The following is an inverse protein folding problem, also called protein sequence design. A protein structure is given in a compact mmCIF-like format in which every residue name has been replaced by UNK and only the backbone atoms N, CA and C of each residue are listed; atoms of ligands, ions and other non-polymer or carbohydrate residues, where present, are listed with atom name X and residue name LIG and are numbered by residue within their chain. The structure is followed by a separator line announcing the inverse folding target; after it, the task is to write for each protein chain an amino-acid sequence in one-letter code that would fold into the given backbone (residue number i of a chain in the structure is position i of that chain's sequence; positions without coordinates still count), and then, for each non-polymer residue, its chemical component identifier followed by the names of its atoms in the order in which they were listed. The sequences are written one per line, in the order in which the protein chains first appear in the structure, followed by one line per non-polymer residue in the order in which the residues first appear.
data_IF_739312225296
#
_entry.id   IF_739312225296
#
_cell.length_a   1.000
_cell.length_b   1.000
_cell.length_c   1.000
_cell.angle_alpha   90.00
_cell.angle_beta   90.00
_cell.angle_gamma   90.00
#
_symmetry.space_group_name_H-M   'P 1'
#
loop_
_entity.id
_entity.type
_entity.pdbx_description
1 polymer ?
#
# COMPACT_ATOMS: atom_id res chain seq x y z
N UNK A 1 47.28 30.64 -65.11
CA UNK A 1 46.02 30.06 -65.25
C UNK A 1 45.81 29.41 -63.61
N UNK A 2 44.49 30.29 -63.26
CA UNK A 2 44.43 29.64 -62.38
C UNK A 2 43.17 29.67 -61.91
N UNK A 3 42.66 28.83 -61.70
CA UNK A 3 41.44 28.07 -61.10
C UNK A 3 40.91 28.20 -59.93
N UNK A 4 39.41 28.88 -59.86
CA UNK A 4 39.09 29.12 -58.90
C UNK A 4 37.61 28.21 -58.84
N UNK A 5 37.83 28.00 -57.09
CA UNK A 5 36.98 26.69 -56.40
C UNK A 5 35.85 27.61 -55.80
N UNK A 6 34.65 27.25 -55.75
CA UNK A 6 33.86 28.12 -55.62
C UNK A 6 33.08 26.79 -54.21
N UNK A 7 33.25 27.60 -53.13
CA UNK A 7 32.91 26.69 -51.97
C UNK A 7 31.13 27.05 -51.75
N UNK A 8 30.73 25.53 -51.83
CA UNK A 8 29.00 25.79 -51.23
C UNK A 8 28.95 25.29 -50.22
N UNK A 9 28.48 26.15 -49.64
CA UNK A 9 27.81 26.48 -48.26
C UNK A 9 26.55 25.58 -48.07
N UNK A 10 26.29 24.31 -47.77
CA UNK A 10 25.40 23.48 -46.91
C UNK A 10 24.96 23.84 -45.78
N UNK A 11 23.71 24.60 -46.05
CA UNK A 11 23.25 25.02 -44.84
C UNK A 11 22.55 23.64 -44.37
N UNK A 12 22.90 23.33 -43.54
CA UNK A 12 22.54 21.66 -42.13
C UNK A 12 21.19 22.62 -41.66
N UNK A 13 20.13 22.61 -41.70
CA UNK A 13 18.85 22.03 -40.86
C UNK A 13 18.87 20.95 -39.59
N UNK A 14 19.07 21.62 -38.49
CA UNK A 14 19.32 20.72 -37.50
C UNK A 14 17.67 20.83 -37.10
N UNK A 15 17.43 19.11 -37.00
CA UNK A 15 15.91 19.25 -37.30
C UNK A 15 16.11 18.89 -35.71
N UNK A 16 15.31 19.78 -35.11
CA UNK A 16 14.67 19.92 -33.64
C UNK A 16 13.79 18.96 -33.30
N UNK A 17 14.34 17.45 -32.89
CA UNK A 17 13.35 16.68 -32.61
C UNK A 17 12.42 17.16 -31.50
N UNK A 18 11.22 17.34 -31.99
CA UNK A 18 9.97 17.65 -31.08
C UNK A 18 9.90 16.43 -30.33
N UNK A 19 10.10 16.82 -28.78
CA UNK A 19 10.06 15.45 -27.65
C UNK A 19 8.66 14.81 -28.35
N UNK A 20 8.66 14.13 -28.70
CA UNK A 20 7.32 13.40 -28.80
C UNK A 20 6.36 13.09 -27.92
N UNK A 21 5.19 13.69 -27.28
CA UNK A 21 4.35 13.93 -26.30
C UNK A 21 4.09 12.60 -25.69
N UNK A 22 4.24 12.48 -24.62
CA UNK A 22 3.68 11.38 -24.04
C UNK A 22 2.13 11.11 -23.88
N UNK A 23 1.89 9.75 -24.36
CA UNK A 23 -0.09 9.83 -24.39
C UNK A 23 -0.50 9.73 -23.50
N UNK A 24 0.21 10.34 -21.80
CA UNK A 24 -0.18 11.26 -20.90
C UNK A 24 -0.57 12.42 -20.98
N UNK A 25 0.58 12.73 -21.78
CA UNK A 25 0.58 14.55 -21.95
C UNK A 25 -0.70 15.24 -21.72
N UNK A 26 -0.91 15.96 -21.06
CA UNK A 26 -2.33 17.45 -20.88
C UNK A 26 -3.89 16.75 -20.49
N UNK A 27 -3.21 15.38 -19.71
CA UNK A 27 -4.26 14.17 -19.18
C UNK A 27 -4.67 14.36 -17.65
N UNK A 28 -6.07 14.37 -17.12
CA UNK A 28 -6.36 15.20 -15.79
C UNK A 28 -6.60 13.80 -15.05
N UNK A 29 -5.95 13.87 -14.47
CA UNK A 29 -5.56 12.39 -13.66
C UNK A 29 -5.97 12.90 -11.94
N UNK A 30 -7.44 11.94 -11.31
CA UNK A 30 -7.38 12.30 -9.70
C UNK A 30 -7.02 10.84 -9.23
N UNK A 31 -5.81 11.34 -8.30
CA UNK A 31 -5.81 9.98 -7.10
C UNK A 31 -6.18 10.50 -6.17
N UNK A 32 -7.22 8.91 -5.60
CA UNK A 32 -8.19 9.44 -4.20
C UNK A 32 -7.72 8.61 -3.42
N UNK A 33 -8.13 8.64 -2.45
CA UNK A 33 -7.69 7.45 -1.04
C UNK A 33 -8.34 8.81 -0.42
N UNK A 34 -8.93 7.74 1.26
CA UNK A 34 -9.21 7.76 2.49
C UNK A 34 -7.84 7.87 3.62
N UNK A 35 -6.85 7.53 3.53
CA UNK A 35 -5.87 6.79 3.71
C UNK A 35 -5.01 7.93 3.68
N UNK A 36 -4.34 8.89 3.31
CA UNK A 36 -3.35 9.79 3.07
C UNK A 36 -2.55 10.36 4.22
N UNK A 37 -3.22 9.90 5.75
CA UNK A 37 -2.20 10.27 6.93
C UNK A 37 -1.37 8.95 6.44
N UNK A 38 -1.56 8.08 6.63
CA UNK A 38 -0.62 6.45 6.54
C UNK A 38 0.35 6.51 6.18
N UNK A 39 1.79 6.60 6.20
CA UNK A 39 2.82 6.55 5.46
C UNK A 39 2.89 5.95 4.26
N UNK A 40 2.33 4.56 3.94
CA UNK A 40 2.38 4.07 2.96
C UNK A 40 1.58 4.56 1.65
N UNK A 41 0.62 5.00 2.03
CA UNK A 41 -0.23 5.49 1.33
C UNK A 41 -0.03 6.74 0.57
N UNK A 42 0.77 7.40 1.90
CA UNK A 42 1.04 8.64 1.41
C UNK A 42 2.38 8.86 0.08
N UNK A 43 3.11 7.94 0.38
CA UNK A 43 4.01 7.11 -0.33
C UNK A 43 3.93 6.62 -1.47
N UNK A 44 2.84 6.15 -1.85
CA UNK A 44 2.41 5.66 -3.15
C UNK A 44 1.37 6.87 -4.17
N UNK A 45 1.01 7.52 -3.11
CA UNK A 45 -0.15 8.50 -3.95
C UNK A 45 0.95 9.50 -4.53
N UNK A 46 2.34 9.81 -3.69
CA UNK A 46 3.26 10.39 -4.08
C UNK A 46 4.27 9.91 -5.59
N UNK A 47 4.21 8.79 -5.12
CA UNK A 47 5.11 8.10 -6.80
C UNK A 47 4.13 7.95 -7.89
N UNK A 48 2.95 7.81 -7.56
CA UNK A 48 2.08 8.15 -8.84
C UNK A 48 2.49 9.77 -9.30
N UNK A 49 1.67 10.41 -8.53
CA UNK A 49 1.61 11.76 -8.62
C UNK A 49 3.18 12.45 -9.60
N UNK A 50 4.25 11.97 -8.87
CA UNK A 50 5.30 12.55 -9.66
C UNK A 50 5.89 11.63 -11.02
N UNK A 51 5.38 10.33 -11.31
CA UNK A 51 5.72 9.52 -12.44
C UNK A 51 4.62 10.05 -13.47
N UNK A 52 3.33 10.03 -13.11
CA UNK A 52 2.05 10.89 -14.35
C UNK A 52 2.84 11.97 -14.77
N UNK A 53 2.98 12.73 -13.77
CA UNK A 53 3.87 14.69 -14.07
C UNK A 53 5.05 14.61 -15.06
N UNK A 54 5.69 13.49 -14.57
CA UNK A 54 6.76 13.74 -15.52
C UNK A 54 6.44 12.92 -16.85
N UNK A 55 5.54 12.57 -17.11
CA UNK A 55 5.27 12.33 -18.30
C UNK A 55 3.65 12.77 -18.98
N UNK A 56 3.67 14.09 -18.39
CA UNK A 56 3.36 15.46 -18.75
C UNK A 56 1.89 15.31 -17.98
N UNK A 57 1.55 14.58 -17.39
CA UNK A 57 -0.17 14.34 -17.08
C UNK A 57 -0.33 15.74 -15.81
N UNK A 58 -2.06 16.25 -15.51
CA UNK A 58 -2.10 17.08 -14.64
C UNK A 58 -2.45 16.55 -13.16
N UNK A 59 -1.74 16.20 -12.42
CA UNK A 59 -2.28 15.00 -10.90
C UNK A 59 -2.82 16.00 -9.71
N UNK A 60 -3.96 15.47 -9.30
CA UNK A 60 -5.01 15.92 -8.58
C UNK A 60 -4.78 14.93 -7.66
N UNK A 61 -4.10 14.89 -6.43
CA UNK A 61 -4.47 14.08 -5.01
C UNK A 61 -5.86 15.00 -4.12
N UNK A 62 -6.87 13.60 -3.84
CA UNK A 62 -8.01 14.35 -3.04
C UNK A 62 -7.70 12.98 -1.51
N UNK A 63 -7.56 13.08 -1.03
CA UNK A 63 -7.63 12.68 0.51
C UNK A 63 -9.38 13.04 1.03
N UNK A 64 -10.14 11.69 1.51
CA UNK A 64 -11.29 12.29 1.99
C UNK A 64 -10.93 12.02 3.70
N UNK A 65 -9.72 11.87 4.21
CA UNK A 65 -9.67 11.87 5.73
C UNK A 65 -10.18 10.65 6.18
N UNK A 66 -10.42 9.21 5.79
CA UNK A 66 -11.23 8.37 6.36
C UNK A 66 -12.62 8.37 6.33
N UNK A 67 -13.32 9.14 5.31
CA UNK A 67 -14.52 9.06 5.32
C UNK A 67 -14.64 8.97 3.79
N UNK A 68 -15.60 7.34 3.58
CA UNK A 68 -16.24 7.02 2.25
C UNK A 68 -17.09 7.79 2.28
N UNK A 69 -17.98 8.18 2.06
CA UNK A 69 -19.43 8.97 2.13
C UNK A 69 -18.62 10.78 1.15
N UNK A 70 -17.86 11.12 1.69
CA UNK A 70 -17.00 11.77 1.19
C UNK A 70 -16.28 11.70 0.08
N UNK A 71 -15.30 10.31 0.09
CA UNK A 71 -14.76 9.62 -1.11
C UNK A 71 -16.12 9.52 -2.10
N UNK A 72 -17.36 8.76 -1.99
CA UNK A 72 -18.03 8.50 -2.81
C UNK A 72 -18.60 10.01 -3.66
N UNK A 73 -18.83 11.18 -2.70
CA UNK A 73 -19.30 12.41 -3.51
C UNK A 73 -18.01 12.78 -4.33
N UNK A 74 -16.91 13.01 -3.75
CA UNK A 74 -15.23 13.47 -4.55
C UNK A 74 -15.20 12.29 -6.20
N UNK A 75 -15.84 11.28 -6.20
CA UNK A 75 -16.00 10.47 -7.26
C UNK A 75 -17.13 11.10 -8.22
N UNK A 76 -18.10 11.10 -7.83
CA UNK A 76 -19.36 12.17 -8.81
C UNK A 76 -18.68 13.68 -9.19
N UNK A 77 -18.47 14.38 -8.24
CA UNK A 77 -17.43 15.28 -8.70
C UNK A 77 -16.22 15.64 -9.50
N UNK A 78 -15.25 14.21 -9.67
CA UNK A 78 -14.04 14.76 -11.03
C UNK A 78 -14.57 13.59 -12.16
N UNK A 79 -16.05 12.98 -11.61
CA UNK A 79 -16.76 12.90 -13.11
C UNK A 79 -17.16 13.81 -13.55
N UNK A 80 -18.16 14.78 -13.29
CA UNK A 80 -18.92 15.48 -13.69
C UNK A 80 -18.15 16.82 -14.22
N UNK A 81 -16.75 17.27 -13.03
CA UNK A 81 -15.99 18.39 -14.33
C UNK A 81 -14.88 17.59 -14.81
N UNK A 82 -15.30 16.10 -15.74
CA UNK A 82 -14.52 15.75 -16.68
C UNK A 82 -13.24 15.27 -16.59
N UNK A 83 -12.40 14.63 -15.28
CA UNK A 83 -11.18 14.06 -14.99
C UNK A 83 -10.67 13.09 -16.29
N UNK A 84 -9.80 13.00 -16.69
CA UNK A 84 -9.32 12.23 -17.68
C UNK A 84 -9.51 10.47 -17.03
N UNK A 85 -9.08 10.39 -15.73
CA UNK A 85 -8.70 8.80 -15.12
C UNK A 85 -8.95 8.94 -13.67
N UNK A 86 -9.05 8.08 -13.13
CA UNK A 86 -9.10 7.72 -12.04
C UNK A 86 -7.96 6.63 -11.23
N UNK A 87 -7.29 7.31 -9.98
CA UNK A 87 -6.58 6.12 -9.39
C UNK A 87 -6.80 5.96 -8.06
N UNK A 88 -7.66 5.13 -7.73
CA UNK A 88 -7.83 4.53 -5.90
C UNK A 88 -6.87 3.98 -5.21
N UNK A 89 -6.09 4.67 -4.58
CA UNK A 89 -4.64 4.16 -3.64
C UNK A 89 -5.22 3.75 -1.90
N UNK A 90 -5.55 2.61 -1.85
CA UNK A 90 -5.60 2.25 -0.72
C UNK A 90 -7.31 1.89 -0.43
N UNK A 91 -8.13 2.11 -1.06
CA UNK A 91 -9.54 2.50 -0.92
C UNK A 91 -10.49 1.18 -1.54
N UNK A 92 -11.05 0.87 -0.90
CA UNK A 92 -12.22 -0.87 -1.05
C UNK A 92 -12.81 0.07 -2.48
N UNK A 93 -12.92 -0.33 -3.47
CA UNK A 93 -13.84 0.39 -4.45
C UNK A 93 -15.09 -0.24 -4.60
N UNK A 94 -15.31 -1.32 -3.56
CA UNK A 94 -17.01 -2.14 -3.32
C UNK A 94 -17.18 -0.97 -2.46
N UNK A 95 -17.25 -0.54 -1.47
CA UNK A 95 -17.68 0.68 -0.90
C UNK A 95 -18.11 2.05 -1.87
N UNK A 96 -17.68 2.54 -2.96
CA UNK A 96 -17.73 3.49 -3.60
C UNK A 96 -18.12 2.80 -5.30
N UNK A 97 -18.96 1.52 -5.15
CA UNK A 97 -18.95 0.94 -6.57
C UNK A 97 -20.04 1.42 -7.26
N UNK A 98 -20.96 1.98 -6.56
CA UNK A 98 -22.26 3.38 -7.29
C UNK A 98 -21.23 4.02 -8.09
N UNK A 99 -20.59 5.16 -7.03
CA UNK A 99 -20.03 5.66 -8.22
C UNK A 99 -18.94 5.56 -9.20
N UNK A 100 -18.49 4.73 -9.03
CA UNK A 100 -17.15 3.74 -9.95
C UNK A 100 -18.28 3.23 -11.17
N UNK A 101 -19.04 2.79 -11.09
CA UNK A 101 -20.32 2.51 -12.33
C UNK A 101 -20.48 4.15 -13.20
N UNK A 102 -20.54 4.98 -12.63
CA UNK A 102 -21.00 6.30 -12.89
C UNK A 102 -19.67 6.53 -13.82
N UNK A 103 -17.97 6.12 -13.44
CA UNK A 103 -17.16 6.82 -14.11
C UNK A 103 -16.60 5.91 -15.37
N UNK A 104 -17.20 4.46 -15.21
CA UNK A 104 -17.15 3.21 -16.10
C UNK A 104 -18.25 3.67 -17.75
N UNK A 105 -19.83 4.31 -17.12
CA UNK A 105 -20.62 4.65 -17.93
C UNK A 105 -20.02 6.31 -18.56
N UNK A 106 -18.96 6.93 -18.13
CA UNK A 106 -18.47 7.99 -18.53
C UNK A 106 -17.53 7.63 -19.78
N UNK A 107 -16.61 6.51 -19.55
CA UNK A 107 -16.08 6.06 -20.49
C UNK A 107 -14.47 6.79 -19.11
N UNK A 108 -14.65 6.76 -18.50
CA UNK A 108 -13.19 7.26 -17.27
C UNK A 108 -12.86 5.68 -16.88
N UNK A 109 -11.15 5.64 -17.43
CA UNK A 109 -10.85 4.46 -16.89
C UNK A 109 -10.60 4.49 -15.56
N UNK A 110 -10.63 3.47 -14.32
CA UNK A 110 -10.81 3.50 -13.48
C UNK A 110 -8.96 2.44 -13.05
N UNK A 111 -8.45 2.73 -12.11
CA UNK A 111 -7.13 1.98 -11.57
C UNK A 111 -7.28 2.17 -10.12
N UNK A 112 -6.35 0.77 -9.40
CA UNK A 112 -6.22 0.95 -8.10
C UNK A 112 -4.58 0.65 -7.52
N UNK A 113 -4.46 0.41 -6.80
CA UNK A 113 -2.99 0.85 -6.39
C UNK A 113 -3.09 0.41 -4.64
N UNK A 114 -2.93 -0.68 -4.68
CA UNK A 114 -3.28 -1.23 -2.95
C UNK A 114 -4.58 -1.46 -2.63
N UNK A 115 -5.23 -1.25 -3.71
CA UNK A 115 -7.11 -1.16 -3.22
C UNK A 115 -7.42 -2.72 -3.58
N UNK A 116 -9.16 -2.69 -3.75
CA UNK A 116 -9.37 -3.74 -4.36
C UNK A 116 -9.79 -3.53 -5.65
N UNK A 117 -10.18 -4.59 -6.51
CA UNK A 117 -10.52 -4.87 -7.75
C UNK A 117 -12.12 -4.97 -7.91
N UNK A 118 -12.70 -4.83 -8.76
CA UNK A 118 -14.34 -4.74 -9.43
C UNK A 118 -14.23 -4.93 -10.96
N UNK A 119 -15.13 -5.68 -11.43
CA UNK A 119 -15.72 -5.20 -12.00
C UNK A 119 -15.66 -3.99 -13.35
N UNK A 120 -14.69 -3.76 -14.15
CA UNK A 120 -15.29 -2.49 -14.82
C UNK A 120 -13.97 -1.63 -14.68
N UNK A 121 -13.11 -1.72 -13.47
CA UNK A 121 -11.84 -1.32 -13.31
C UNK A 121 -11.13 -1.93 -14.35
N UNK A 122 -9.55 -1.11 -14.91
CA UNK A 122 -8.50 -1.37 -15.92
C UNK A 122 -7.33 -2.48 -15.50
N UNK A 123 -7.13 -1.93 -13.77
CA UNK A 123 -6.15 -2.83 -13.27
C UNK A 123 -5.98 -2.29 -11.69
N UNK A 124 -5.68 -2.87 -10.84
CA UNK A 124 -5.01 -2.60 -9.30
C UNK A 124 -3.91 -3.48 -9.25
N UNK A 125 -2.82 -2.25 -8.76
CA UNK A 125 -1.27 -2.99 -8.83
C UNK A 125 -1.61 -3.13 -7.37
N UNK A 126 -1.14 -4.06 -6.77
CA UNK A 126 -1.11 -5.02 -5.01
C UNK A 126 -0.18 -5.48 -4.69
N UNK A 127 0.24 -6.20 -3.51
CA UNK A 127 0.45 -6.95 -3.46
C UNK A 127 -0.11 -8.60 -3.37
N UNK A 128 0.54 -9.58 -3.18
CA UNK A 128 -0.49 -10.73 -2.87
C UNK A 128 -0.54 -10.98 -1.45
N UNK A 129 -1.45 -9.97 -0.82
CA UNK A 129 -1.85 -9.67 0.60
C UNK A 129 -2.07 -10.74 1.57
N UNK A 130 -2.73 -12.10 0.89
CA UNK A 130 -2.59 -13.74 1.42
C UNK A 130 -1.46 -14.11 1.62
N UNK A 131 -1.01 -13.89 0.54
CA UNK A 131 0.90 -14.64 0.58
C UNK A 131 1.48 -13.73 1.92
N UNK A 132 1.57 -12.58 2.02
CA UNK A 132 2.16 -12.02 2.63
C UNK A 132 1.42 -12.06 4.26
N UNK A 133 0.56 -12.41 4.49
CA UNK A 133 -0.19 -12.30 5.66
C UNK A 133 0.41 -14.57 5.97
N UNK A 134 0.43 -14.93 5.23
CA UNK A 134 0.66 -16.43 5.16
C UNK A 134 1.90 -16.27 5.64
N UNK A 135 2.83 -15.31 5.00
CA UNK A 135 4.51 -15.61 5.41
C UNK A 135 4.64 -14.89 6.79
N UNK A 136 4.27 -13.95 7.32
CA UNK A 136 4.35 -12.98 8.52
C UNK A 136 3.94 -13.84 9.85
N UNK A 137 2.51 -14.62 9.36
CA UNK A 137 2.11 -15.85 10.44
C UNK A 137 2.86 -16.98 10.76
N UNK A 138 3.05 -17.55 9.23
CA UNK A 138 4.12 -18.58 9.50
C UNK A 138 5.72 -18.59 10.31
N UNK A 139 5.92 -17.38 9.57
CA UNK A 139 7.28 -17.21 10.26
C UNK A 139 7.09 -16.73 11.75
N UNK A 140 5.81 -15.96 12.48
CA UNK A 140 5.66 -16.10 13.84
C UNK A 140 5.35 -17.17 14.71
N UNK A 141 4.68 -17.73 14.19
CA UNK A 141 4.25 -19.32 14.88
C UNK A 141 5.30 -20.57 14.87
N UNK A 142 5.86 -20.32 13.37
CA UNK A 142 6.92 -21.60 13.62
C UNK A 142 8.69 -20.89 14.01
N UNK A 143 8.72 -19.95 13.58
CA UNK A 143 10.73 -19.73 13.80
C UNK A 143 10.12 -18.86 15.07
N UNK A 144 9.78 -17.56 15.26
CA UNK A 144 9.23 -16.89 16.43
C UNK A 144 8.77 -17.39 17.81
N UNK A 145 7.79 -18.19 17.75
CA UNK A 145 7.32 -18.60 18.67
C UNK A 145 7.24 -20.48 19.08
N UNK A 146 7.59 -21.07 18.49
CA UNK A 146 8.10 -22.30 18.30
C UNK A 146 6.57 -23.18 18.64
N UNK A 147 5.73 -23.04 17.75
CA UNK A 147 4.14 -23.70 17.32
C UNK A 147 3.44 -23.53 18.47
N UNK A 148 3.75 -22.97 19.69
CA UNK A 148 3.14 -22.54 20.83
C UNK A 148 2.89 -21.16 21.33
N UNK A 149 1.95 -21.12 22.28
CA UNK A 149 1.82 -19.82 23.11
C UNK A 149 0.03 -19.16 23.01
N UNK A 150 0.83 -18.17 23.18
CA UNK A 150 -0.47 -16.75 23.07
C UNK A 150 0.05 -15.86 21.92
N UNK A 151 -1.33 -15.07 21.63
CA UNK A 151 -1.19 -14.29 20.72
C UNK A 151 -2.45 -13.19 20.36
N UNK A 152 -1.92 -11.54 20.42
CA UNK A 152 -2.99 -10.52 20.41
C UNK A 152 -2.62 -10.29 18.94
N UNK A 153 -4.21 -10.35 17.68
CA UNK A 153 -4.25 -9.74 16.52
C UNK A 153 -4.31 -8.24 16.44
N UNK A 154 -3.69 -7.17 16.12
CA UNK A 154 -4.35 -5.76 15.67
C UNK A 154 -5.04 -5.92 14.23
N UNK A 155 -5.81 -5.02 13.91
CA UNK A 155 -6.00 -5.41 12.44
C UNK A 155 -7.25 -4.31 12.11
N UNK A 156 -7.55 -3.70 10.77
CA UNK A 156 -8.38 -3.29 10.37
C UNK A 156 -8.88 -3.96 9.03
N UNK A 157 -9.69 -4.36 9.14
CA UNK A 157 -10.50 -5.24 8.06
C UNK A 157 -11.27 -4.31 6.93
N UNK A 158 -11.43 -3.03 7.35
CA UNK A 158 -11.95 -2.39 6.28
C UNK A 158 -10.77 -2.34 4.88
N UNK A 159 -9.93 -2.38 5.47
CA UNK A 159 -9.10 -2.19 4.55
C UNK A 159 -8.67 -3.43 3.32
N UNK A 160 -8.99 -3.71 1.75
CA UNK A 160 -8.92 -4.56 1.19
C UNK A 160 -7.63 -5.30 1.62
N UNK A 161 -6.70 -4.77 1.52
CA UNK A 161 -5.27 -5.74 1.38
C UNK A 161 -5.26 -6.21 3.26
N UNK A 162 -5.34 -5.67 4.30
CA UNK A 162 -5.66 -6.05 5.27
C UNK A 162 -6.22 -7.08 6.09
N UNK A 163 -7.69 -7.37 5.30
CA UNK A 163 -8.67 -8.04 5.46
C UNK A 163 -8.09 -9.43 5.06
N UNK A 164 -7.18 -9.79 3.55
CA UNK A 164 -6.58 -10.21 3.20
C UNK A 164 -5.86 -11.43 4.03
N UNK A 165 -4.61 -10.50 4.65
CA UNK A 165 -3.46 -10.75 5.49
C UNK A 165 -4.48 -11.58 7.00
N UNK A 166 -5.39 -10.71 7.62
CA UNK A 166 -6.25 -11.14 8.50
C UNK A 166 -6.81 -12.67 8.35
N UNK A 167 -7.87 -12.75 6.88
CA UNK A 167 -8.30 -13.79 6.46
C UNK A 167 -6.95 -15.15 6.54
N UNK A 168 -5.71 -14.89 5.79
CA UNK A 168 -4.44 -15.58 6.08
C UNK A 168 -4.15 -15.78 7.77
N UNK A 169 -4.61 -15.27 8.83
CA UNK A 169 -3.78 -15.62 9.71
C UNK A 169 -4.84 -16.64 10.55
N UNK A 170 -6.16 -16.36 10.31
CA UNK A 170 -7.55 -16.93 10.60
C UNK A 170 -7.37 -17.97 10.14
N UNK A 171 -6.80 -18.38 9.07
CA UNK A 171 -7.08 -20.21 8.95
C UNK A 171 -5.49 -20.70 9.48
N UNK A 172 -4.31 -20.21 9.13
CA UNK A 172 -3.26 -20.30 9.59
C UNK A 172 -3.36 -20.95 11.01
N UNK A 173 -3.95 -20.39 11.99
CA UNK A 173 -3.56 -20.30 13.15
C UNK A 173 -4.66 -21.74 13.95
N UNK A 174 -5.99 -22.04 12.66
CA UNK A 174 -6.19 -23.45 12.87
C UNK A 174 -5.31 -24.22 12.79
N UNK A 175 -3.84 -24.23 12.38
CA UNK A 175 -3.37 -25.21 11.88
C UNK A 175 -2.49 -25.46 13.39
N UNK A 176 -2.38 -24.67 14.33
CA UNK A 176 -1.78 -24.55 15.42
C UNK A 176 -2.66 -24.51 16.91
N UNK A 177 -2.54 -25.83 17.56
CA UNK A 177 -3.38 -26.08 18.13
C UNK A 177 -2.94 -25.77 19.88
N UNK A 178 -1.75 -25.60 19.70
CA UNK A 178 -0.98 -24.88 21.26
C UNK A 178 -0.98 -23.49 20.91
N UNK A 179 -1.53 -22.95 19.90
CA UNK A 179 -1.15 -20.95 19.41
C UNK A 179 -2.79 -20.92 19.78
N UNK A 180 -2.55 -19.86 21.21
CA UNK A 180 -4.51 -19.21 21.32
C UNK A 180 -4.21 -18.02 21.00
N UNK A 181 -4.95 -17.85 20.52
CA UNK A 181 -5.94 -15.82 20.26
C UNK A 181 -6.47 -15.90 21.31
N UNK A 182 -5.90 -14.23 21.78
CA UNK A 182 -6.35 -14.45 23.31
C UNK A 182 -7.37 -13.05 22.86
N UNK A 183 -7.24 -12.52 21.89
CA UNK A 183 -8.25 -11.38 21.07
C UNK A 183 -7.98 -10.75 19.80
N UNK A 184 -8.74 -10.57 19.35
CA UNK A 184 -8.55 -9.62 18.05
C UNK A 184 -9.32 -8.34 18.31
N UNK A 185 -8.41 -7.01 17.81
CA UNK A 185 -8.12 -6.03 18.41
C UNK A 185 -8.44 -5.04 17.07
N UNK A 186 -9.91 -4.16 16.55
CA UNK A 186 -9.61 -3.21 15.39
C UNK A 186 -8.85 -1.98 15.77
N UNK A 187 -7.46 -1.70 14.83
CA UNK A 187 -7.05 -0.37 15.16
C UNK A 187 -7.44 0.47 13.95
N UNK A 188 -8.24 2.00 14.61
CA UNK A 188 -7.97 2.80 13.55
C UNK A 188 -7.06 3.10 12.54
N UNK A 189 -7.54 3.62 11.33
CA UNK A 189 -6.64 4.15 10.32
C UNK A 189 -5.90 5.78 10.71
N UNK A 190 -7.04 6.87 11.48
CA UNK A 190 -6.49 8.13 11.52
C UNK A 190 -5.01 7.91 12.04
N UNK A 191 -4.75 7.54 13.24
CA UNK A 191 -4.00 7.36 14.11
C UNK A 191 -3.26 6.38 14.51
N UNK A 192 -3.20 4.86 13.41
CA UNK A 192 -2.85 3.67 14.08
C UNK A 192 -1.59 3.75 15.39
N UNK A 193 -0.31 4.30 14.94
CA UNK A 193 0.61 4.08 16.33
C UNK A 193 0.34 4.32 17.68
N UNK A 194 -0.35 5.90 18.03
CA UNK A 194 -0.98 6.14 19.05
C UNK A 194 -2.50 5.37 19.32
N UNK A 195 -3.25 5.02 18.61
CA UNK A 195 -4.17 4.06 18.60
C UNK A 195 -3.69 2.68 19.15
N UNK A 196 -2.91 1.81 18.66
CA UNK A 196 -2.50 0.65 18.74
C UNK A 196 -1.25 0.39 20.24
N UNK A 197 -1.12 1.74 20.67
CA UNK A 197 -0.12 2.10 21.53
C UNK A 197 -1.18 2.08 22.94
N UNK A 198 -2.27 2.68 22.73
CA UNK A 198 -2.55 3.06 24.29
C UNK A 198 -3.67 1.41 23.71
N UNK A 199 -4.33 1.07 22.91
CA UNK A 199 -4.76 -0.16 22.78
C UNK A 199 -3.90 -1.35 23.26
N UNK A 200 -2.88 -1.37 23.32
CA UNK A 200 -1.75 -2.40 23.72
C UNK A 200 -1.60 -2.44 25.31
N UNK A 201 -1.31 -1.39 25.47
CA UNK A 201 -1.35 -0.70 27.03
C UNK A 201 -2.70 -1.05 28.45
N UNK A 202 -3.73 -0.94 27.52
CA UNK A 202 -4.56 -1.69 28.42
C UNK A 202 -4.97 -2.90 27.90
N UNK A 203 -4.39 -3.55 26.82
CA UNK A 203 -4.52 -5.35 26.73
C UNK A 203 -3.25 -5.94 27.96
N UNK A 204 -1.96 -5.10 28.04
CA UNK A 204 -1.20 -5.91 28.90
C UNK A 204 -1.84 -5.76 30.17
N UNK A 205 -2.50 -4.28 30.98
CA UNK A 205 -3.35 -4.52 31.97
C UNK A 205 -4.13 -5.52 32.15
N UNK A 206 -5.03 -5.71 31.28
CA UNK A 206 -5.84 -7.21 31.24
C UNK A 206 -5.27 -8.47 31.67
N UNK A 207 -3.87 -8.11 30.78
CA UNK A 207 -3.34 -9.84 31.31
C UNK A 207 -1.98 -8.95 31.75
N UNK A 208 -1.95 -8.85 33.37
CA UNK A 208 -1.09 -8.89 34.33
C UNK A 208 0.37 -9.78 34.48
N UNK A 209 0.31 -10.98 34.14
CA UNK A 209 1.19 -12.04 34.30
C UNK A 209 1.95 -11.97 32.66
N UNK A 210 3.60 -11.47 33.07
CA UNK A 210 4.35 -11.27 32.27
C UNK A 210 4.58 -12.18 30.97
N UNK A 211 4.01 -13.47 31.52
CA UNK A 211 4.61 -14.46 30.81
C UNK A 211 2.81 -14.66 29.51
N UNK A 212 1.70 -14.25 29.84
CA UNK A 212 0.72 -14.37 29.55
C UNK A 212 0.31 -14.15 28.28
N UNK A 213 1.62 -12.94 27.64
CA UNK A 213 1.18 -12.74 26.06
C UNK A 213 2.53 -12.76 25.51
N UNK A 214 2.49 -14.18 24.49
CA UNK A 214 3.83 -14.32 24.00
C UNK A 214 3.82 -13.35 22.60
N UNK A 215 3.00 -13.31 22.12
CA UNK A 215 3.32 -12.39 20.46
C UNK A 215 1.87 -11.55 20.82
N UNK A 216 2.60 -10.29 19.45
CA UNK A 216 1.52 -9.54 18.55
C UNK A 216 1.39 -9.77 17.28
N UNK A 217 0.74 -10.33 16.47
CA UNK A 217 0.50 -9.93 15.56
C UNK A 217 -0.46 -8.37 14.85
N UNK A 218 0.62 -7.66 14.31
CA UNK A 218 -0.19 -6.43 13.54
C UNK A 218 -0.03 -7.07 11.81
N UNK A 219 -1.54 -6.23 11.40
CA UNK A 219 -1.38 -6.87 10.18
C UNK A 219 -1.04 -5.90 9.10
N UNK A 220 -0.37 -5.05 9.68
CA UNK A 220 0.33 -3.74 9.19
C UNK A 220 1.39 -3.03 10.45
N UNK A 221 2.15 -2.32 9.63
CA UNK A 221 3.39 -1.78 10.51
C UNK A 221 3.37 -0.72 10.98
N UNK A 222 2.38 0.22 11.01
CA UNK A 222 2.02 0.98 11.96
C UNK A 222 1.17 0.61 13.84
N UNK A 223 0.50 -0.13 13.79
CA UNK A 223 0.02 -0.86 15.00
C UNK A 223 1.24 -1.56 15.52
N UNK A 224 2.34 -2.17 15.07
CA UNK A 224 3.31 -2.48 15.08
C UNK A 224 4.25 -2.21 16.10
N UNK A 225 4.55 -0.59 15.56
CA UNK A 225 5.23 0.28 16.12
C UNK A 225 4.45 0.61 17.12
N UNK A 226 3.40 1.28 17.68
CA UNK A 226 2.62 1.52 18.82
C UNK A 226 2.18 0.19 20.14
N UNK A 227 2.28 -1.33 19.15
CA UNK A 227 2.40 -1.79 20.13
C UNK A 227 3.68 -2.77 20.67
N UNK A 228 4.66 -2.02 20.06
CA UNK A 228 6.62 -2.17 20.25
C UNK A 228 6.73 -1.22 21.47
N UNK A 229 6.32 0.51 21.22
CA UNK A 229 6.21 1.18 22.42
C UNK A 229 5.18 0.80 23.50
N UNK A 230 4.85 0.38 23.29
CA UNK A 230 3.92 0.32 24.53
C UNK A 230 4.46 -0.64 25.38
N UNK A 231 4.93 -2.00 24.85
CA UNK A 231 5.77 -3.24 25.44
C UNK A 231 6.79 -2.72 25.91
N UNK A 232 7.76 -2.01 25.56
CA UNK A 232 9.00 -1.17 26.03
C UNK A 232 8.51 -0.82 27.19
N UNK A 233 7.90 0.55 27.64
CA UNK A 233 7.39 0.91 28.17
C UNK A 233 6.85 0.48 29.35
N UNK A 234 5.80 -0.83 29.27
CA UNK A 234 5.81 -1.97 30.29
C UNK A 234 6.60 -2.82 30.81
N UNK A 235 8.05 -2.64 30.29
CA UNK A 235 9.18 -3.43 30.08
C UNK A 235 8.78 -5.04 30.00
N UNK A 236 8.03 -5.15 29.06
CA UNK A 236 7.88 -6.44 28.19
C UNK A 236 8.46 -6.59 26.80
N UNK A 237 9.60 -6.86 26.83
CA UNK A 237 10.77 -6.89 25.46
C UNK A 237 10.69 -8.41 25.22
N UNK A 238 9.99 -9.22 26.19
CA UNK A 238 10.20 -10.33 25.27
C UNK A 238 8.95 -11.00 24.70
N UNK A 239 7.68 -9.89 24.85
CA UNK A 239 6.42 -10.15 23.68
C UNK A 239 7.46 -9.78 22.30
N UNK A 240 6.84 -10.61 21.70
CA UNK A 240 7.17 -11.09 19.97
C UNK A 240 6.28 -10.39 19.05
N UNK A 241 6.71 -8.96 18.30
CA UNK A 241 5.83 -7.98 17.65
C UNK A 241 6.23 -8.49 16.12
N UNK A 242 5.14 -8.50 15.10
CA UNK A 242 5.42 -8.53 13.74
C UNK A 242 4.51 -7.77 13.16
N UNK A 243 4.53 -7.37 11.69
CA UNK A 243 4.11 -6.52 11.14
C UNK A 243 3.99 -6.70 9.57
N UNK A 244 3.69 -5.75 8.75
CA UNK A 244 3.62 -5.66 7.12
C UNK A 244 4.02 -4.56 6.69
N UNK A 245 4.54 -4.01 5.78
CA UNK A 245 4.59 -3.31 4.57
C UNK A 245 6.19 -3.06 4.73
N UNK A 246 7.22 -3.06 5.41
CA UNK A 246 8.30 -2.46 5.62
C UNK A 246 8.28 -1.18 5.86
N UNK A 247 7.52 -0.46 6.72
CA UNK A 247 8.13 1.11 6.96
C UNK A 247 9.21 1.24 7.54
N UNK A 248 9.93 2.29 7.08
CA UNK A 248 11.56 2.39 7.48
C UNK A 248 11.55 2.88 8.96
N UNK A 249 10.52 2.99 9.63
CA UNK A 249 10.60 2.72 11.29
C UNK A 249 10.50 1.76 11.84
N UNK A 250 9.78 1.03 11.26
CA UNK A 250 9.36 -0.51 11.49
C UNK A 250 11.14 -1.41 11.17
N UNK A 251 11.34 -1.28 10.19
CA UNK A 251 13.03 -1.77 9.89
C UNK A 251 14.17 -1.44 10.76
N UNK A 252 13.81 -0.27 11.03
CA UNK A 252 15.17 0.18 12.05
C UNK A 252 14.29 -0.26 13.58
N UNK A 253 13.41 -0.44 13.72
CA UNK A 253 13.37 -0.97 15.31
C UNK A 253 13.48 -2.70 15.26
N UNK A 254 13.41 -3.44 13.97
CA UNK A 254 13.58 -4.70 14.02
C UNK A 254 15.49 -4.82 13.89
N UNK A 255 16.24 -3.90 12.73
CA UNK A 255 17.47 -3.52 12.98
C UNK A 255 17.96 -3.66 13.74
N UNK A 256 17.88 -2.63 15.34
CA UNK A 256 18.01 -2.03 16.45
C UNK A 256 17.51 -3.56 17.75
N UNK A 257 17.04 -4.26 17.21
CA UNK A 257 16.75 -5.46 18.04
C UNK A 257 15.89 -5.36 18.83
N UNK A 258 15.07 -4.41 18.65
CA UNK A 258 13.66 -4.44 19.66
C UNK A 258 12.60 -6.05 19.41
N UNK A 259 11.70 -5.70 20.07
CA UNK A 259 10.26 -6.47 20.35
C UNK A 259 10.09 -6.82 19.01
N UNK A 260 10.09 -5.75 18.27
CA UNK A 260 9.46 -5.94 16.56
C UNK A 260 10.74 -6.71 15.31
N UNK A 261 10.15 -8.22 15.30
CA UNK A 261 11.02 -9.05 15.17
C UNK A 261 11.17 -8.69 13.81
N UNK A 262 9.75 -8.77 12.37
CA UNK A 262 9.91 -9.02 11.22
C UNK A 262 8.95 -8.20 10.70
N UNK A 263 9.08 -7.59 9.48
CA UNK A 263 7.90 -6.93 8.59
C UNK A 263 8.21 -8.01 6.95
N UNK A 264 6.83 -8.12 6.74
CA UNK A 264 6.74 -8.14 5.24
C UNK A 264 6.79 -6.60 4.69
N UNK A 265 8.09 -6.76 3.50
CA UNK A 265 8.17 -5.15 2.71
C UNK A 265 7.46 -5.14 1.69
N UNK A 266 6.64 -4.41 1.88
CA UNK A 266 6.09 -4.11 -0.02
C UNK A 266 7.19 -3.18 -0.53
N UNK A 267 6.72 -3.53 -1.83
CA UNK A 267 7.23 -2.55 -3.06
C UNK A 267 6.10 -1.65 -3.49
N UNK A 268 5.81 -0.90 -2.82
CA UNK A 268 4.79 0.45 -3.58
C UNK A 268 5.59 1.21 -4.43
N UNK A 269 6.49 1.40 -4.34
CA UNK A 269 7.34 2.26 -6.09
C UNK A 269 6.76 1.07 -6.97
N UNK A 270 6.82 -0.04 -7.02
CA UNK A 270 6.55 -0.81 -7.84
C UNK A 270 5.35 -1.09 -8.31
N UNK A 271 4.72 -1.00 -7.59
CA UNK A 271 2.85 -0.76 -7.57
C UNK A 271 2.17 0.50 -8.12
N UNK A 272 3.16 1.52 -7.95
CA UNK A 272 2.72 2.94 -8.29
C UNK A 272 3.70 2.97 -9.73
N UNK A 273 4.60 2.07 -10.17
CA UNK A 273 5.15 2.02 -11.75
C UNK A 273 3.98 0.70 -12.33
N UNK A 274 3.30 -0.03 -11.97
CA UNK A 274 2.56 -0.94 -12.65
C UNK A 274 1.19 -0.08 -13.17
N UNK A 275 1.02 0.47 -12.25
CA UNK A 275 -0.23 1.93 -12.41
C UNK A 275 0.52 2.51 -13.35
N UNK A 276 1.42 3.52 -13.24
CA UNK A 276 2.00 4.32 -13.95
C UNK A 276 1.57 3.82 -15.67
N UNK A 277 2.51 2.58 -15.77
CA UNK A 277 2.79 1.96 -17.06
C UNK A 277 1.91 1.61 -17.68
N UNK A 278 0.64 1.20 -16.81
CA UNK A 278 -0.64 0.90 -17.24
C UNK A 278 -1.69 1.56 -17.81
N UNK A 279 -1.17 3.01 -17.06
CA UNK A 279 -2.27 4.48 -17.40
C UNK A 279 -1.66 4.20 -19.08
N UNK A 280 -0.43 4.84 -18.81
CA UNK A 280 0.21 5.23 -20.31
C UNK A 280 0.05 4.15 -21.51
N UNK A 281 0.18 2.79 -21.39
CA UNK A 281 -0.60 1.83 -22.32
C UNK A 281 -1.83 1.71 -22.88
N UNK A 282 -2.98 1.83 -21.78
CA UNK A 282 -4.31 2.73 -22.04
C UNK A 282 -4.66 3.92 -22.85
N UNK A 283 -3.67 4.78 -22.45
CA UNK A 283 -3.95 6.20 -23.29
C UNK A 283 -2.85 6.14 -24.59
N UNK A 284 -2.02 5.36 -24.97
CA UNK A 284 -1.51 4.97 -26.21
C UNK A 284 -2.85 4.08 -27.02
N UNK A 285 -3.81 3.72 -26.18
CA UNK A 285 -4.56 2.90 -27.26
C UNK A 285 -4.21 1.70 -27.10
N UNK A 286 -3.48 0.85 -26.42
CA UNK A 286 -2.84 -0.33 -26.59
C UNK A 286 -3.27 -1.57 -25.55
N UNK A 287 -3.80 -2.39 -25.84
CA UNK A 287 -4.58 -3.77 -24.88
C UNK A 287 -3.88 -3.81 -23.87
N UNK A 288 -4.48 -3.47 -22.48
CA UNK A 288 -3.92 -3.96 -21.09
C UNK A 288 -4.61 -4.92 -20.57
N UNK A 289 -3.70 -6.09 -20.13
CA UNK A 289 -4.46 -7.30 -19.15
C UNK A 289 -5.64 -6.58 -18.27
N UNK A 290 -6.88 -6.73 -17.90
CA UNK A 290 -7.81 -6.42 -16.74
C UNK A 290 -7.29 -7.37 -15.60
N UNK A 291 -7.48 -6.68 -14.31
CA UNK A 291 -7.35 -7.13 -13.50
C UNK A 291 -6.33 -7.18 -11.84
N UNK A 292 -5.83 -8.07 -11.52
CA UNK A 292 -4.68 -7.45 -10.27
C UNK A 292 -3.58 -7.64 -11.01
N UNK A 293 -2.40 -7.39 -10.84
CA UNK A 293 -0.99 -7.26 -10.44
C UNK A 293 -0.45 -7.18 -9.56
N UNK A 294 0.61 -7.92 -9.32
CA UNK A 294 1.25 -7.92 -8.10
C UNK A 294 2.65 -7.30 -8.17
N UNK A 295 3.18 -6.55 -7.14
CA UNK A 295 4.20 -6.45 -6.94
C UNK A 295 4.85 -7.54 -6.14
N UNK A 296 6.22 -7.88 -6.03
CA UNK A 296 6.67 -8.46 -5.13
C UNK A 296 7.33 -7.99 -3.53
N UNK A 297 7.18 -8.89 -3.31
CA UNK A 297 7.17 -8.23 -1.55
C UNK A 297 8.11 -9.12 -0.57
N UNK A 298 8.90 -9.16 0.29
CA UNK A 298 10.12 -9.69 0.91
C UNK A 298 9.81 -9.68 2.37
N UNK A 299 10.18 -11.06 3.04
CA UNK A 299 10.30 -10.75 4.58
C UNK A 299 11.34 -10.34 5.34
N UNK A 300 11.67 -9.49 6.03
CA UNK A 300 12.58 -8.66 6.54
C UNK A 300 12.71 -9.22 8.04
N UNK A 301 13.54 -9.23 8.62
CA UNK A 301 14.64 -9.99 10.07
C UNK A 301 15.25 -9.22 10.28
N UNK A 302 16.13 -9.31 11.58
CA UNK A 302 17.16 -8.68 11.95
C UNK A 302 18.42 -9.22 10.82
N UNK A 303 18.55 -10.23 10.24
CA UNK A 303 19.18 -10.53 9.68
C UNK A 303 19.64 -10.07 8.30
N UNK A 304 18.69 -9.66 7.62
CA UNK A 304 18.46 -8.98 6.55
C UNK A 304 17.67 -7.24 6.48
N UNK A 305 17.87 -6.81 7.57
CA UNK A 305 17.00 -5.08 7.85
C UNK A 305 18.64 -4.40 7.65
N UNK A 306 17.82 -3.40 6.07
CA UNK A 306 19.27 -2.78 6.13
C UNK A 306 18.95 -1.56 6.19
#
# INVERSE_FOLDING_TARGET
TTEKASEDAASGKADTKTADSTALAGKKISVMTPYLTSVTTNQMAGFIKNNLEAEGAEVFVIDTANDFAELASRIEDVVSSGTDGIVLVSADPNQVANQLTEAFDADIPVFGCDSGFIDGMQVNATSDNYQMGELIVRYLFDDLMGGKGTVIALTHRPHPGVVKRCEAFDDIIKEYPDIQLITEQHVPAEQPINDAEEITANLLTANPDKDSVTAIFAAWDEPAIGAAKALAEAGRDKVIVTGVDGNEQAVQMIKDGSCLKATVKQNFEGMADIVCRQMEKYYAGETIEKGEMYAPAELITQENAQ
#
